data_IF_729160428932
#
_entry.id   IF_729160428932
#
_cell.length_a   1.000
_cell.length_b   1.000
_cell.length_c   1.000
_cell.angle_alpha   90.00
_cell.angle_beta   90.00
_cell.angle_gamma   90.00
#
_symmetry.space_group_name_H-M   'P 1'
#
loop_
_entity.id
_entity.type
_entity.pdbx_description
1 polymer ?
#
# COMPACT_ATOMS: atom_id res chain seq x y z
N UNK A 1 4.62 4.76 -11.48
CA UNK A 1 3.81 4.47 -11.88
C UNK A 1 3.77 2.75 -11.62
N UNK A 2 4.84 2.50 -11.93
CA UNK A 2 5.06 0.64 -11.51
C UNK A 2 4.85 -0.23 -10.49
N UNK A 3 4.91 0.78 -9.37
CA UNK A 3 5.04 0.17 -8.09
C UNK A 3 3.05 0.13 -7.94
N UNK A 4 2.64 0.89 -8.54
CA UNK A 4 1.24 0.75 -8.47
C UNK A 4 0.72 -0.25 -9.05
N UNK A 5 0.95 -0.01 -10.25
CA UNK A 5 0.60 -1.49 -11.64
C UNK A 5 0.57 -2.83 -10.69
N UNK A 6 1.75 -3.06 -10.18
CA UNK A 6 2.32 -3.98 -9.65
C UNK A 6 1.63 -4.41 -8.46
N UNK A 7 1.18 -3.52 -7.69
CA UNK A 7 0.29 -3.49 -6.48
C UNK A 7 -1.43 -3.92 -6.77
N UNK A 8 -1.90 -3.16 -7.58
CA UNK A 8 -3.05 -3.45 -8.39
C UNK A 8 -2.82 -4.96 -9.06
N UNK A 9 -2.02 -5.16 -10.06
CA UNK A 9 -1.48 -6.64 -10.13
C UNK A 9 -1.88 -7.66 -9.52
N UNK A 10 -1.09 -7.53 -8.05
CA UNK A 10 -1.25 -8.03 -7.20
C UNK A 10 -2.32 -8.89 -6.64
N UNK A 11 -3.24 -7.84 -6.08
CA UNK A 11 -4.62 -7.76 -5.53
C UNK A 11 -5.73 -8.75 -6.81
N UNK A 12 -5.13 -8.84 -7.90
CA UNK A 12 -6.03 -9.29 -8.80
C UNK A 12 -5.37 -10.83 -9.04
N UNK A 13 -4.53 -10.69 -8.60
CA UNK A 13 -3.77 -12.68 -9.09
C UNK A 13 -3.77 -13.12 -7.58
N UNK A 14 -3.72 -12.38 -6.48
CA UNK A 14 -3.42 -13.69 -5.57
C UNK A 14 -5.12 -13.73 -4.89
N UNK A 15 -4.86 -15.76 -5.02
CA UNK A 15 -6.05 -15.95 -4.18
C UNK A 15 -6.37 -15.48 -3.05
N UNK A 16 -7.68 -16.52 -2.14
CA UNK A 16 -7.68 -16.16 -0.79
C UNK A 16 -6.67 -16.74 0.02
N UNK A 17 -6.01 -15.91 1.19
CA UNK A 17 -5.12 -16.64 1.91
C UNK A 17 -3.60 -16.14 1.37
N UNK A 18 -3.61 -15.92 0.13
CA UNK A 18 -2.57 -15.02 -1.04
C UNK A 18 -1.90 -14.08 -0.03
N UNK A 19 -0.57 -14.00 0.46
CA UNK A 19 0.44 -13.09 1.03
C UNK A 19 1.15 -11.69 0.01
N UNK A 20 0.46 -10.94 -0.09
CA UNK A 20 1.31 -9.41 -0.81
C UNK A 20 2.42 -9.05 0.46
N UNK A 21 3.49 -8.93 -0.11
CA UNK A 21 5.04 -8.37 0.81
C UNK A 21 5.69 -7.56 0.01
N UNK A 22 5.62 -6.48 0.03
CA UNK A 22 6.92 -5.02 -0.18
C UNK A 22 7.44 -4.75 0.60
N UNK A 23 8.80 -4.96 0.04
CA UNK A 23 9.77 -4.46 0.64
C UNK A 23 10.24 -2.66 -0.56
N UNK A 24 10.32 -1.86 0.41
CA UNK A 24 10.31 -0.84 -0.34
C UNK A 24 12.11 0.49 0.71
N UNK A 25 12.53 0.90 -0.33
CA UNK A 25 13.93 1.41 0.02
C UNK A 25 13.67 3.15 0.28
N UNK A 26 12.37 3.87 -0.50
CA UNK A 26 12.32 5.29 -0.25
C UNK A 26 11.44 5.64 0.00
N UNK A 27 11.17 6.80 0.99
CA UNK A 27 10.05 7.19 1.44
C UNK A 27 8.62 7.21 0.54
N UNK A 28 8.90 7.83 -0.73
CA UNK A 28 7.87 7.58 -1.45
C UNK A 28 6.70 7.04 -1.70
N UNK A 29 7.58 5.17 -2.08
CA UNK A 29 6.97 4.10 -1.93
C UNK A 29 6.34 3.65 -0.97
N UNK A 30 7.10 3.85 0.56
CA UNK A 30 6.54 3.29 1.61
C UNK A 30 5.12 3.56 1.54
N UNK A 31 5.10 5.24 1.42
CA UNK A 31 3.73 6.55 1.64
C UNK A 31 2.66 5.50 0.76
N UNK A 32 3.15 4.80 -0.48
CA UNK A 32 1.72 4.95 -1.73
C UNK A 32 1.46 3.48 -1.24
N UNK A 33 2.53 2.16 -0.97
CA UNK A 33 2.07 0.98 -0.13
C UNK A 33 1.52 1.56 0.66
N UNK A 34 1.65 2.07 2.17
CA UNK A 34 1.03 2.14 3.18
C UNK A 34 -0.63 3.28 2.99
N UNK A 35 -0.65 3.93 2.02
CA UNK A 35 -1.81 4.32 1.47
C UNK A 35 -2.72 3.12 0.80
N UNK A 36 -2.19 2.32 0.54
CA UNK A 36 -2.77 1.49 -1.01
C UNK A 36 -3.22 0.25 0.24
N UNK A 37 -2.22 -0.10 0.90
CA UNK A 37 -3.00 -1.11 2.28
C UNK A 37 -4.04 -0.65 2.97
N UNK A 38 -3.64 0.63 3.57
CA UNK A 38 -4.91 1.29 4.54
C UNK A 38 -6.70 1.25 3.72
N UNK A 39 -6.77 1.65 2.90
CA UNK A 39 -7.51 1.28 1.56
C UNK A 39 -8.46 -0.15 1.33
N UNK A 40 -7.33 -0.40 1.45
CA UNK A 40 -7.49 -2.11 1.06
C UNK A 40 -8.10 -3.15 2.49
N UNK A 41 -7.18 -1.95 3.21
CA UNK A 41 -7.80 -2.99 5.14
C UNK A 41 -8.87 -2.35 5.38
N UNK A 42 -9.54 -1.69 4.70
CA UNK A 42 -10.56 -0.50 5.61
C UNK A 42 -10.57 0.11 6.37
N UNK A 43 -9.21 0.33 6.57
CA UNK A 43 -8.84 1.28 7.80
C UNK A 43 -9.02 2.87 7.27
N UNK A 44 -9.49 3.30 6.44
CA UNK A 44 -9.70 4.66 5.50
C UNK A 44 -11.26 5.20 5.82
N UNK A 45 -12.21 4.21 5.83
CA UNK A 45 -13.43 4.41 5.74
C UNK A 45 -13.97 4.08 7.19
N UNK A 46 -13.54 3.87 8.45
CA UNK A 46 -14.27 3.68 9.55
C UNK A 46 -14.40 5.01 10.62
N UNK A 47 -14.27 5.75 10.20
CA UNK A 47 -14.47 7.27 11.05
C UNK A 47 -15.40 8.08 10.64
N UNK A 48 -15.73 8.62 9.89
CA UNK A 48 -17.15 9.10 9.28
C UNK A 48 -18.45 8.97 10.06
N UNK A 49 -18.76 9.70 11.37
CA UNK A 49 -19.62 9.82 11.52
C UNK A 49 -21.09 9.25 10.81
N UNK A 50 -21.65 7.87 10.79
CA UNK A 50 -22.29 7.44 9.89
C UNK A 50 -24.18 7.59 10.34
N UNK A 51 -24.25 8.96 9.36
CA UNK A 51 -25.52 9.01 8.89
C UNK A 51 -26.68 7.60 8.70
N UNK A 52 -27.70 7.64 9.64
CA UNK A 52 -28.80 6.84 9.29
C UNK A 52 -28.99 7.12 7.80
N UNK A 53 -28.82 5.75 7.04
CA UNK A 53 -28.76 5.48 6.01
C UNK A 53 -27.71 5.08 4.57
N UNK A 54 -25.93 5.27 5.26
CA UNK A 54 -25.61 5.37 4.12
C UNK A 54 -25.02 3.71 4.08
N UNK A 55 -24.72 3.62 3.10
CA UNK A 55 -24.25 2.20 2.01
C UNK A 55 -23.30 1.65 3.15
N UNK A 56 -23.60 0.20 3.17
CA UNK A 56 -22.22 -0.30 3.83
C UNK A 56 -20.64 -0.09 3.31
N UNK A 57 -19.74 -0.32 3.52
CA UNK A 57 -18.23 -0.60 2.41
C UNK A 57 -18.21 -1.59 2.17
N UNK A 58 -17.57 -1.88 0.97
CA UNK A 58 -17.23 -2.82 0.05
C UNK A 58 -16.55 -3.91 1.54
N UNK A 59 -16.16 -5.13 1.60
CA UNK A 59 -15.66 -6.06 2.62
C UNK A 59 -13.92 -5.69 1.83
N UNK A 60 -13.26 -5.43 2.81
CA UNK A 60 -11.80 -5.63 2.81
C UNK A 60 -10.71 -7.04 2.09
N UNK A 61 -10.13 -5.80 1.14
CA UNK A 61 -9.72 -7.28 -0.21
C UNK A 61 -8.72 -7.85 0.82
N UNK A 62 -7.62 -6.60 1.59
CA UNK A 62 -6.33 -7.16 2.72
C UNK A 62 -7.17 -7.25 3.89
N UNK A 63 -6.20 -7.82 4.91
CA UNK A 63 -6.26 -7.79 5.96
C UNK A 63 -4.35 -8.09 6.50
N UNK A 64 -4.51 -6.62 7.25
CA UNK A 64 -3.28 -5.97 7.44
C UNK A 64 -2.83 -6.50 8.90
N UNK A 65 -2.12 -7.44 9.07
CA UNK A 65 -1.40 -7.98 10.45
C UNK A 65 -0.65 -6.92 11.39
N UNK A 66 0.18 -6.47 10.50
CA UNK A 66 1.22 -5.35 10.80
C UNK A 66 0.58 -3.57 11.05
N UNK A 67 0.41 -3.10 11.68
CA UNK A 67 0.57 -1.83 11.67
C UNK A 67 1.86 -0.75 11.23
N UNK A 68 3.18 -1.57 11.99
CA UNK A 68 4.32 -0.88 11.37
C UNK A 68 5.00 -1.74 10.42
N UNK A 69 5.65 -1.06 9.26
CA UNK A 69 6.69 -1.75 8.73
C UNK A 69 7.83 -2.67 9.65
N UNK A 70 8.02 -3.67 9.19
CA UNK A 70 9.18 -4.70 10.01
C UNK A 70 10.40 -3.44 9.04
N UNK A 71 11.38 -3.44 10.06
CA UNK A 71 12.33 -2.48 9.91
C UNK A 71 13.86 -3.72 10.07
N UNK A 72 14.85 -3.53 9.34
CA UNK A 72 16.48 -4.39 9.23
C UNK A 72 16.69 -4.57 10.86
N UNK A 73 17.35 -5.72 10.96
CA UNK A 73 17.83 -5.67 12.70
C UNK A 73 19.72 -4.72 12.06
N UNK A 74 20.25 -4.68 13.56
CA UNK A 74 21.43 -3.89 13.12
C UNK A 74 22.47 -4.58 12.71
N UNK A 75 22.43 -5.79 12.72
CA UNK A 75 23.30 -6.96 12.25
C UNK A 75 23.31 -7.00 11.07
N UNK A 76 22.04 -7.10 10.06
CA UNK A 76 21.54 -6.92 9.13
C UNK A 76 21.97 -5.87 7.82
N UNK A 77 21.95 -4.60 8.66
CA UNK A 77 21.88 -3.49 8.47
C UNK A 77 23.92 -2.99 8.27
N UNK A 78 24.64 -3.84 9.35
CA UNK A 78 26.09 -3.96 8.89
C UNK A 78 26.47 -4.87 8.07
N UNK A 79 25.79 -6.39 7.79
CA UNK A 79 26.47 -7.30 6.53
C UNK A 79 25.76 -6.57 5.50
N UNK A 80 24.65 -5.65 5.07
CA UNK A 80 24.46 -5.16 4.15
C UNK A 80 23.91 -3.78 4.16
N UNK A 81 25.18 -3.22 3.94
CA UNK A 81 24.66 -1.33 4.16
C UNK A 81 23.19 -0.49 3.43
N UNK A 82 23.19 -1.51 2.61
CA UNK A 82 22.11 -0.92 1.37
C UNK A 82 20.84 -1.49 2.21
N UNK A 83 20.30 -2.33 3.21
CA UNK A 83 19.16 -2.66 3.77
C UNK A 83 18.70 -1.65 4.54
N UNK A 84 19.85 -0.78 5.29
CA UNK A 84 19.37 0.50 6.43
C UNK A 84 18.31 1.18 5.83
N UNK A 85 17.64 1.61 5.15
CA UNK A 85 16.29 2.18 4.21
C UNK A 85 15.16 1.09 4.43
N UNK A 86 15.45 -0.40 3.88
CA UNK A 86 14.57 -1.20 3.69
C UNK A 86 13.59 -0.99 4.84
N UNK A 87 12.11 -1.48 4.29
CA UNK A 87 10.78 -1.07 5.35
C UNK A 87 9.91 -2.09 4.47
N UNK A 88 9.62 -3.34 5.41
CA UNK A 88 8.94 -4.13 4.91
C UNK A 88 7.08 -3.91 5.17
N UNK A 89 6.35 -4.14 4.79
CA UNK A 89 5.31 -4.12 4.62
C UNK A 89 4.41 -5.48 4.05
N UNK A 90 3.34 -6.24 4.97
CA UNK A 90 2.64 -6.94 4.41
C UNK A 90 1.02 -7.13 4.72
N UNK A 91 0.63 -7.98 3.65
CA UNK A 91 -0.87 -8.20 4.19
C UNK A 91 -1.49 -9.68 3.22
N UNK A 92 -2.52 -10.01 4.15
CA UNK A 92 -3.29 -10.95 3.89
C UNK A 92 -4.51 -10.87 2.93
N UNK A 93 -4.36 -11.63 1.59
CA UNK A 93 -5.59 -11.38 0.79
C UNK A 93 -6.63 -11.96 1.15
N UNK A 94 -8.23 -11.50 0.87
CA UNK A 94 -8.99 -11.97 1.55
C UNK A 94 -10.28 -12.63 0.14
N UNK A 95 -11.19 -13.29 0.53
CA UNK A 95 -12.07 -13.45 -0.73
C UNK A 95 -13.11 -12.44 -1.11
N UNK A 96 -12.92 -11.26 -0.76
CA UNK A 96 -13.45 -9.87 -1.27
C UNK A 96 -13.09 -9.67 -3.02
N UNK A 97 -14.04 -8.67 -3.53
CA UNK A 97 -13.10 -8.73 -4.70
C UNK A 97 -12.07 -7.35 -5.05
N UNK A 98 -11.27 -7.48 -5.83
CA UNK A 98 -10.51 -6.23 -6.03
C UNK A 98 -11.03 -4.68 -6.16
N UNK A 99 -10.43 -3.98 -5.46
CA UNK A 99 -11.38 -2.49 -5.43
C UNK A 99 -10.88 -1.97 -6.62
N UNK A 100 -11.64 -0.65 -7.12
CA UNK A 100 -11.28 -0.02 -7.80
C UNK A 100 -10.00 1.11 -7.87
N UNK A 101 -9.85 1.49 -8.52
CA UNK A 101 -8.50 2.44 -8.63
C UNK A 101 -8.84 3.62 -7.90
N UNK A 102 -8.50 4.18 -6.36
CA UNK A 102 -8.74 5.55 -6.08
C UNK A 102 -7.47 6.81 -6.88
N UNK A 103 -8.23 7.53 -7.19
CA UNK A 103 -7.54 8.89 -7.68
C UNK A 103 -6.96 9.13 -7.23
N UNK A 104 -6.90 9.29 -5.27
CA UNK A 104 -6.18 9.46 -4.51
C UNK A 104 -4.55 9.08 -4.95
N UNK A 105 -4.57 7.92 -4.85
CA UNK A 105 -3.57 7.23 -5.01
C UNK A 105 -3.15 7.32 -6.38
N UNK A 106 -3.91 7.34 -7.71
CA UNK A 106 -3.19 7.30 -8.73
C UNK A 106 -2.56 9.00 -8.71
N UNK A 107 -3.14 9.54 -8.15
CA UNK A 107 -2.18 10.81 -8.07
C UNK A 107 -1.04 11.31 -7.25
N UNK A 108 -0.91 10.17 -6.18
CA UNK A 108 0.82 9.94 -5.29
C UNK A 108 1.38 8.94 -5.92
N UNK A 109 0.87 8.16 -7.33
CA UNK A 109 1.93 7.37 -8.12
C UNK A 109 2.37 7.87 -9.24
N UNK A 110 1.92 9.28 -9.40
CA UNK A 110 2.46 10.15 -10.43
C UNK A 110 3.51 11.75 -9.71
N UNK A 111 4.47 11.22 -10.38
CA UNK A 111 5.71 12.32 -9.69
C UNK A 111 5.30 13.52 -10.24
N UNK A 112 5.02 14.74 -10.32
CA UNK A 112 4.87 15.81 -10.74
C UNK A 112 5.95 16.14 -11.85
N UNK A 113 5.29 16.72 -12.91
CA UNK A 113 5.78 16.56 -13.70
C UNK A 113 7.13 17.59 -13.51
N UNK A 114 7.94 17.67 -14.09
CA UNK A 114 9.74 18.32 -13.55
C UNK A 114 8.90 19.46 -14.53
N UNK A 115 8.43 20.28 -14.46
CA UNK A 115 8.46 21.69 -14.90
C UNK A 115 10.11 22.31 -15.63
N UNK A 116 10.57 21.89 -16.80
CA UNK A 116 12.18 21.73 -17.18
C UNK A 116 11.74 23.11 -17.54
N UNK A 117 12.41 24.37 -16.33
CA UNK A 117 12.30 25.55 -16.59
C UNK A 117 12.97 25.91 -17.72
N UNK A 118 12.41 26.45 -19.05
CA UNK A 118 13.20 27.40 -20.22
C UNK A 118 14.45 27.90 -19.81
N UNK A 119 15.54 27.36 -20.81
CA UNK A 119 16.79 27.71 -20.86
C UNK A 119 16.68 29.14 -20.79
#
# INVERSE_FOLDING_TARGET
>A
QELLKGLLGAERLLAEGGRLVVVTFHSLEDRIVKQFLAERCGRGETGSRRLPGETAPPPPSFVCEGRQPVTPAPGETAANPRARSAKLRYATRTAAAPYPLDERLARLARLPDRDKGKA
#
